data_IF_586083742999
#
_entry.id   IF_586083742999
#
_cell.length_a   1.000
_cell.length_b   1.000
_cell.length_c   1.000
_cell.angle_alpha   90.00
_cell.angle_beta   90.00
_cell.angle_gamma   90.00
#
_symmetry.space_group_name_H-M   'P 1'
#
loop_
_entity.id
_entity.type
_entity.pdbx_description
1 polymer ?
#
# COMPACT_ATOMS: atom_id res chain seq x y z
N UNK A 1 7.54 -16.43 6.41
CA UNK A 1 7.50 -18.04 6.02
C UNK A 1 6.84 -18.18 4.41
N UNK A 2 7.59 -19.24 3.96
CA UNK A 2 6.99 -19.58 2.31
C UNK A 2 7.58 -20.40 2.13
N UNK A 3 6.94 -20.95 1.10
CA UNK A 3 7.85 -22.23 0.61
C UNK A 3 7.92 -22.47 -1.19
N UNK A 4 9.05 -22.31 -1.57
CA UNK A 4 9.70 -22.17 -3.12
C UNK A 4 10.92 -21.13 -2.68
N UNK A 5 12.00 -21.34 -3.36
CA UNK A 5 12.70 -19.94 -3.91
C UNK A 5 11.90 -18.46 -4.14
N UNK A 6 11.81 -19.20 -5.35
CA UNK A 6 11.16 -17.93 -6.43
C UNK A 6 10.11 -17.01 -5.60
N UNK A 7 9.37 -17.62 -4.62
CA UNK A 7 8.35 -16.77 -3.79
C UNK A 7 9.07 -15.73 -2.68
N UNK A 8 9.88 -16.69 -1.48
CA UNK A 8 10.43 -16.24 -0.79
C UNK A 8 11.90 -15.49 -0.73
N UNK A 9 12.39 -15.69 -2.07
CA UNK A 9 13.66 -14.80 -2.65
C UNK A 9 12.81 -12.89 -2.94
N UNK A 10 11.77 -13.27 -4.33
CA UNK A 10 10.94 -12.38 -4.13
C UNK A 10 10.01 -11.01 -2.88
N UNK A 11 10.01 -11.81 -2.31
CA UNK A 11 9.40 -11.42 -0.69
C UNK A 11 10.33 -10.78 -0.08
N UNK A 12 11.98 -11.38 -0.13
CA UNK A 12 12.94 -11.00 0.78
C UNK A 12 13.36 -9.23 0.12
N UNK A 13 13.72 -9.45 -1.30
CA UNK A 13 13.74 -8.64 -1.97
C UNK A 13 12.59 -6.92 -1.97
N UNK A 14 11.68 -7.58 -1.47
CA UNK A 14 10.54 -6.17 -1.53
C UNK A 14 10.16 -5.94 0.25
N UNK A 15 10.93 -6.91 0.66
CA UNK A 15 11.36 -6.23 2.18
C UNK A 15 12.18 -5.77 2.77
N UNK A 16 13.67 -5.85 1.63
CA UNK A 16 14.53 -4.54 1.74
C UNK A 16 14.28 -3.83 1.00
N UNK A 17 13.67 -3.52 0.08
CA UNK A 17 12.98 -2.15 -0.85
C UNK A 17 12.07 -1.48 0.22
N UNK A 18 11.74 -1.56 0.86
CA UNK A 18 10.07 -1.14 2.15
C UNK A 18 11.13 -0.66 2.77
N UNK A 19 12.61 -0.96 3.25
CA UNK A 19 13.40 -0.70 4.14
C UNK A 19 13.96 0.35 3.40
N UNK A 20 14.11 0.57 2.01
CA UNK A 20 15.12 1.19 1.18
C UNK A 20 13.99 2.70 1.39
N UNK A 21 12.84 2.62 1.03
CA UNK A 21 11.39 3.18 0.62
C UNK A 21 11.26 4.23 2.14
N UNK A 22 11.31 3.57 3.39
CA UNK A 22 11.46 4.07 4.61
C UNK A 22 12.60 5.28 4.80
N UNK A 23 13.84 4.80 4.27
CA UNK A 23 14.88 5.38 4.67
C UNK A 23 14.97 6.31 3.61
N UNK A 24 14.30 6.75 2.29
CA UNK A 24 13.95 7.81 1.69
C UNK A 24 13.07 8.94 2.31
N UNK A 25 11.39 8.22 2.92
CA UNK A 25 10.83 9.28 3.36
C UNK A 25 11.35 9.65 4.74
N UNK A 26 12.17 9.29 5.65
CA UNK A 26 12.98 9.62 6.45
C UNK A 26 13.91 10.95 5.74
N UNK A 27 14.65 11.14 4.85
CA UNK A 27 15.66 11.75 4.30
C UNK A 27 14.79 12.88 3.37
N UNK A 28 13.06 12.99 3.22
CA UNK A 28 12.48 13.76 2.45
C UNK A 28 12.34 14.23 3.69
N UNK A 29 11.21 13.89 5.38
CA UNK A 29 11.47 14.98 6.29
C UNK A 29 12.49 15.75 6.57
N UNK A 30 13.91 14.96 6.71
CA UNK A 30 14.87 15.92 6.69
C UNK A 30 15.15 17.06 6.49
N UNK A 31 14.90 16.60 5.02
CA UNK A 31 15.69 17.66 3.89
C UNK A 31 14.43 18.98 4.04
N UNK A 32 13.30 18.64 4.47
CA UNK A 32 12.27 19.71 3.68
C UNK A 32 11.75 20.03 5.46
N UNK A 33 12.06 19.28 6.46
CA UNK A 33 11.12 19.48 7.71
C UNK A 33 12.53 20.40 8.42
N UNK A 34 12.15 20.79 10.00
CA UNK A 34 12.70 21.60 10.87
C UNK A 34 13.25 20.12 11.62
N UNK A 35 14.45 20.43 13.08
CA UNK A 35 14.50 19.85 14.00
C UNK A 35 13.70 19.71 14.44
N UNK A 36 12.85 17.91 14.95
CA UNK A 36 12.20 17.74 15.49
C UNK A 36 10.72 17.38 14.94
N UNK A 37 10.92 17.54 13.51
CA UNK A 37 9.41 17.24 12.52
C UNK A 37 9.29 15.86 12.54
N UNK A 38 10.54 14.73 12.78
CA UNK A 38 10.35 13.40 12.66
C UNK A 38 9.74 12.48 14.02
N UNK A 39 10.50 13.15 14.92
CA UNK A 39 9.76 13.50 16.40
C UNK A 39 8.10 13.51 16.83
N UNK A 40 7.55 14.75 15.42
CA UNK A 40 6.70 14.91 15.96
C UNK A 40 5.26 13.94 14.75
N UNK A 41 6.36 13.67 13.77
CA UNK A 41 5.45 12.67 12.66
C UNK A 41 5.35 11.28 13.58
N UNK A 42 6.48 11.05 14.19
CA UNK A 42 6.35 9.68 14.81
C UNK A 42 5.44 10.01 15.71
N UNK A 43 4.97 10.73 16.54
CA UNK A 43 4.23 11.18 17.79
C UNK A 43 2.73 10.77 17.52
N UNK A 44 2.59 11.86 16.15
CA UNK A 44 0.97 11.29 15.66
C UNK A 44 1.00 10.32 14.94
N UNK A 45 1.68 9.60 14.57
CA UNK A 45 1.54 7.80 13.75
C UNK A 45 1.40 7.37 15.26
N UNK A 46 1.94 7.30 16.37
CA UNK A 46 1.66 6.73 17.55
C UNK A 46 0.05 7.24 18.37
N UNK A 47 -0.16 8.94 18.34
CA UNK A 47 -0.92 9.24 18.63
C UNK A 47 -2.42 9.82 18.40
N UNK A 48 -1.84 10.27 17.09
CA UNK A 48 -2.67 11.16 16.55
C UNK A 48 -4.28 9.84 15.84
N UNK A 49 -5.62 10.78 15.90
CA UNK A 49 -7.03 9.71 15.52
C UNK A 49 -6.85 9.78 14.05
N UNK A 50 -6.13 10.05 13.32
CA UNK A 50 -6.35 9.92 11.56
C UNK A 50 -5.30 8.38 11.55
N UNK A 51 -4.54 8.44 11.83
CA UNK A 51 -3.87 7.09 11.82
C UNK A 51 -3.70 5.68 12.34
N UNK A 52 -4.69 5.98 13.87
CA UNK A 52 -4.84 4.48 14.43
C UNK A 52 -5.55 3.81 13.63
N UNK A 53 -6.14 4.24 13.29
CA UNK A 53 -7.05 2.41 12.07
C UNK A 53 -6.05 2.08 11.03
N UNK A 54 -5.27 2.83 10.86
CA UNK A 54 -4.08 2.20 9.89
C UNK A 54 -2.96 1.49 10.60
N UNK A 55 -2.44 2.16 11.32
CA UNK A 55 -1.56 1.14 12.97
C UNK A 55 -2.40 0.13 12.73
N UNK A 56 -3.23 0.05 13.78
CA UNK A 56 -4.34 -1.26 14.06
C UNK A 56 -4.10 -2.18 12.80
N UNK A 57 -4.21 -1.41 11.72
CA UNK A 57 -4.32 -2.57 10.22
C UNK A 57 -2.61 -2.96 10.36
N UNK A 58 -1.68 -2.57 9.90
CA UNK A 58 -0.38 -2.94 10.23
C UNK A 58 -0.05 -3.86 11.33
N UNK A 59 -1.01 -3.61 12.80
CA UNK A 59 -0.39 -4.41 14.20
C UNK A 59 -1.28 -5.67 13.60
N UNK A 60 -2.48 -5.56 13.06
CA UNK A 60 -2.91 -7.03 12.84
C UNK A 60 -2.14 -7.78 11.61
N UNK A 61 -1.41 -7.20 10.69
CA UNK A 61 -0.57 -8.20 9.74
C UNK A 61 0.29 -8.83 10.23
N UNK A 62 0.54 -8.09 11.45
CA UNK A 62 1.97 -8.60 12.22
C UNK A 62 1.76 -9.81 12.74
N UNK A 63 0.54 -10.31 13.00
CA UNK A 63 0.40 -11.34 13.99
C UNK A 63 -0.19 -12.58 13.01
N UNK A 64 -0.61 -12.39 11.53
CA UNK A 64 -0.65 -13.57 10.74
C UNK A 64 -0.35 -14.67 10.55
N UNK A 65 -1.06 -15.85 10.53
CA UNK A 65 -0.59 -16.93 10.46
C UNK A 65 -0.38 -17.61 9.16
N UNK A 66 -1.06 -17.20 8.07
CA UNK A 66 -1.12 -18.13 6.79
C UNK A 66 -0.24 -16.67 6.01
N UNK A 67 0.52 -16.85 5.33
CA UNK A 67 1.49 -16.18 4.89
C UNK A 67 1.28 -16.06 3.58
N UNK A 68 -0.16 -16.64 2.89
CA UNK A 68 -0.25 -16.45 1.52
C UNK A 68 -1.50 -14.91 1.91
N UNK A 69 -1.98 -15.35 3.07
CA UNK A 69 -3.25 -14.33 3.31
C UNK A 69 -2.77 -13.40 3.78
N UNK A 70 -1.14 -12.88 4.41
CA UNK A 70 -0.41 -11.92 4.61
C UNK A 70 0.01 -11.33 3.57
N UNK A 71 0.47 -12.05 2.21
CA UNK A 71 0.78 -11.55 1.35
C UNK A 71 -0.59 -10.68 0.13
N UNK A 72 -1.42 -11.46 0.28
CA UNK A 72 -2.74 -10.66 -0.46
C UNK A 72 -3.19 -9.19 0.61
N UNK A 73 -2.70 -8.86 2.01
CA UNK A 73 -3.28 -8.51 2.57
C UNK A 73 -2.84 -6.95 2.79
N UNK A 74 -0.94 -7.34 2.78
CA UNK A 74 0.22 -6.32 2.33
C UNK A 74 -0.09 -6.02 0.96
N UNK A 75 0.66 -6.82 0.08
CA UNK A 75 1.20 -6.43 -1.15
C UNK A 75 0.25 -5.96 -2.25
N UNK A 76 -1.17 -6.69 -2.24
CA UNK A 76 -1.99 -6.65 -3.20
C UNK A 76 -2.94 -4.95 -2.42
N UNK A 77 -3.39 -5.04 -1.71
CA UNK A 77 -4.59 -4.73 -0.07
C UNK A 77 -4.06 -3.60 -0.01
N UNK A 78 -3.59 -3.60 0.77
CA UNK A 78 -2.38 -1.86 1.27
C UNK A 78 -1.81 -1.19 0.56
N UNK A 79 -0.88 -2.46 0.06
CA UNK A 79 -0.27 -1.12 -1.11
C UNK A 79 -1.30 -0.72 -2.44
N UNK A 80 -1.73 -1.48 -3.04
CA UNK A 80 -2.28 -1.29 -3.74
C UNK A 80 -3.39 0.18 -3.52
N UNK A 81 -3.64 0.34 -2.81
CA UNK A 81 -4.62 1.37 -2.00
C UNK A 81 -3.78 2.45 -1.48
N UNK A 82 -2.63 2.24 -1.14
CA UNK A 82 -1.75 3.42 -0.45
C UNK A 82 -0.91 3.91 -1.40
N UNK A 83 0.04 2.84 -1.98
CA UNK A 83 0.67 3.60 -3.05
C UNK A 83 0.20 4.84 -4.05
N UNK A 84 -1.44 4.21 -4.87
CA UNK A 84 -1.73 5.07 -5.53
C UNK A 84 -2.25 6.12 -4.79
N UNK A 85 -3.09 6.46 -3.39
CA UNK A 85 -3.32 7.27 -2.72
C UNK A 85 -1.94 8.45 -2.40
N UNK A 86 -1.03 8.00 -1.72
CA UNK A 86 0.34 8.55 -1.77
C UNK A 86 0.97 9.26 -2.44
N UNK A 87 1.07 8.51 -3.65
CA UNK A 87 2.17 9.03 -4.69
C UNK A 87 1.61 9.31 -6.15
N UNK A 88 -0.17 9.70 -6.14
CA UNK A 88 -0.64 9.90 -7.57
C UNK A 88 -1.43 11.00 -6.78
N UNK A 89 -2.70 10.53 -5.79
CA UNK A 89 -3.52 11.74 -5.31
C UNK A 89 -3.16 12.51 -4.94
N UNK A 90 -2.38 12.62 -3.30
CA UNK A 90 -1.78 13.35 -3.08
C UNK A 90 -0.65 14.12 -3.49
N UNK A 91 -0.34 13.38 -4.31
CA UNK A 91 1.03 13.82 -5.05
C UNK A 91 0.74 14.93 -5.56
N UNK A 92 -0.64 14.39 -6.72
CA UNK A 92 -0.98 15.15 -7.42
C UNK A 92 -1.66 16.93 -6.93
N UNK A 93 -2.35 17.01 -5.68
CA UNK A 93 -2.71 17.73 -5.06
C UNK A 93 -1.45 18.69 -4.47
N UNK A 94 -0.13 18.18 -3.79
CA UNK A 94 0.79 18.39 -3.38
C UNK A 94 1.78 19.69 -4.81
N UNK A 95 1.79 18.67 -6.06
CA UNK A 95 2.33 19.48 -6.89
C UNK A 95 1.56 20.79 -7.62
N UNK A 96 0.17 20.84 -7.46
CA UNK A 96 -0.41 21.21 -8.11
C UNK A 96 -0.29 22.83 -7.07
N UNK A 97 -0.35 23.02 -6.00
CA UNK A 97 -0.14 23.47 -4.72
C UNK A 97 0.65 24.29 -4.49
N UNK A 98 2.14 23.44 -4.57
CA UNK A 98 3.20 23.50 -4.31
C UNK A 98 4.38 23.05 -5.19
N UNK A 99 3.99 22.81 -6.30
CA UNK A 99 5.08 22.48 -7.50
C UNK A 99 5.68 21.18 -7.18
N UNK A 100 6.51 20.29 -8.37
CA UNK A 100 6.89 18.94 -8.42
C UNK A 100 8.21 18.78 -7.55
N UNK A 101 8.39 19.62 -6.64
CA UNK A 101 9.73 18.91 -5.65
C UNK A 101 9.52 17.89 -5.29
N UNK A 102 8.16 17.44 -4.51
CA UNK A 102 7.96 16.47 -3.74
C UNK A 102 7.71 15.27 -4.36
N UNK A 103 7.31 15.77 -5.59
CA UNK A 103 6.75 14.19 -6.39
C UNK A 103 8.37 13.95 -7.46
N UNK A 104 9.45 14.93 -7.44
CA UNK A 104 10.50 14.14 -7.81
C UNK A 104 11.41 13.57 -6.91
N UNK A 105 11.23 13.88 -5.54
CA UNK A 105 12.08 13.29 -4.33
C UNK A 105 11.14 11.77 -3.88
N UNK A 106 9.99 11.58 -4.31
CA UNK A 106 9.34 10.31 -4.20
C UNK A 106 9.01 10.03 -5.48
N UNK A 107 9.82 10.04 -6.28
CA UNK A 107 9.48 9.13 -7.67
C UNK A 107 10.22 7.57 -7.95
N UNK A 108 11.60 7.39 -6.76
CA UNK A 108 11.42 5.61 -6.62
C UNK A 108 10.90 5.23 -6.11
N UNK A 109 9.67 5.54 -5.06
CA UNK A 109 8.57 4.88 -4.57
C UNK A 109 7.41 4.36 -5.99
N UNK A 110 6.99 5.91 -6.47
CA UNK A 110 6.02 5.66 -7.70
C UNK A 110 6.27 4.37 -8.81
N UNK A 111 7.83 4.61 -9.14
CA UNK A 111 7.84 3.42 -10.24
C UNK A 111 8.41 2.00 -9.87
N UNK A 112 9.11 2.20 -8.86
CA UNK A 112 9.50 1.02 -7.90
C UNK A 112 7.88 0.42 -8.02
N UNK A 113 6.61 1.04 -7.08
CA UNK A 113 5.32 0.34 -7.31
C UNK A 113 4.89 -0.52 -8.65
N UNK A 114 5.26 -0.08 -9.75
CA UNK A 114 4.79 -0.63 -11.06
C UNK A 114 5.46 -1.95 -11.18
N UNK A 115 7.32 -1.74 -10.80
CA UNK A 115 7.81 -3.10 -10.93
C UNK A 115 7.47 -4.22 -10.23
N UNK A 116 6.83 -3.71 -8.88
CA UNK A 116 6.27 -4.39 -7.65
C UNK A 116 5.03 -5.40 -8.06
N UNK A 117 4.19 -4.62 -8.80
CA UNK A 117 2.64 -4.73 -8.99
C UNK A 117 3.03 -6.10 -10.33
N UNK A 118 4.39 -5.76 -11.01
CA UNK A 118 3.90 -7.12 -11.88
C UNK A 118 4.67 -8.40 -11.62
N UNK A 119 5.16 -8.70 -10.92
CA UNK A 119 5.34 -10.57 -10.37
C UNK A 119 4.49 -10.23 -9.28
N UNK A 120 3.79 -9.76 -8.08
CA UNK A 120 2.56 -9.48 -7.17
C UNK A 120 1.62 -10.03 -8.10
N UNK A 121 1.18 -9.36 -9.55
CA UNK A 121 0.29 -9.30 -9.97
C UNK A 121 0.14 -11.06 -11.19
N UNK A 122 1.57 -11.47 -10.96
CA UNK A 122 1.54 -12.89 -11.13
C UNK A 122 1.69 -14.07 -10.61
N UNK A 123 1.92 -13.53 -9.39
CA UNK A 123 1.87 -14.77 -8.28
C UNK A 123 0.70 -14.96 -8.15
N UNK A 124 -0.58 -14.27 -7.78
CA UNK A 124 -1.91 -13.89 -8.11
C UNK A 124 -2.41 -14.83 -9.04
N UNK A 125 -2.05 -14.36 -10.20
CA UNK A 125 -2.89 -14.96 -11.47
C UNK A 125 -2.31 -16.67 -11.33
N UNK A 126 -1.13 -16.61 -11.11
CA UNK A 126 -0.88 -18.34 -11.29
C UNK A 126 -1.91 -19.17 -9.77
N UNK A 127 -1.56 -18.44 -8.51
CA UNK A 127 -2.77 -19.02 -7.64
C UNK A 127 -4.30 -19.49 -8.15
N UNK A 128 -4.80 -17.81 -8.49
CA UNK A 128 -6.09 -18.35 -9.06
C UNK A 128 -6.31 -19.14 -10.50
N UNK A 129 -5.31 -19.55 -11.22
CA UNK A 129 -5.28 -20.07 -12.17
C UNK A 129 -5.49 -21.59 -12.06
N UNK A 130 -4.66 -22.04 -10.39
CA UNK A 130 -4.26 -23.14 -10.23
C UNK A 130 -5.73 -24.44 -9.91
N UNK A 131 -6.31 -23.67 -9.13
CA UNK A 131 -7.87 -24.28 -8.82
C UNK A 131 -9.02 -22.91 -8.55
N UNK A 132 -9.77 -23.84 -8.66
CA UNK A 132 -10.88 -23.11 -8.13
C UNK A 132 -11.61 -22.70 -7.08
N UNK A 133 -10.73 -23.52 -6.39
CA UNK A 133 -11.03 -23.50 -4.17
C UNK A 133 -9.55 -22.48 -3.98
N UNK A 134 -8.34 -22.21 -4.37
CA UNK A 134 -7.73 -21.31 -4.38
C UNK A 134 -8.03 -19.66 -5.05
N UNK A 135 -8.65 -19.57 -5.94
CA UNK A 135 -9.60 -18.45 -7.15
C UNK A 135 -10.87 -18.20 -5.64
N UNK A 136 -11.84 -19.01 -5.75
CA UNK A 136 -12.58 -18.39 -4.40
C UNK A 136 -12.38 -17.92 -2.88
N UNK A 137 -11.30 -18.57 -2.60
CA UNK A 137 -10.10 -18.38 -1.06
C UNK A 137 -9.57 -17.08 -1.04
N UNK A 138 -8.46 -16.76 -2.28
CA UNK A 138 -7.89 -15.56 -2.48
C UNK A 138 -8.82 -14.65 -2.34
N UNK A 139 -10.33 -14.43 -3.63
CA UNK A 139 -11.07 -13.99 -3.76
C UNK A 139 -11.92 -13.46 -2.60
N UNK A 140 -12.19 -13.85 -1.17
CA UNK A 140 -12.36 -13.68 -0.70
C UNK A 140 -11.58 -12.93 0.38
N UNK A 141 -10.44 -13.25 0.70
CA UNK A 141 -9.13 -12.48 1.28
C UNK A 141 -8.95 -11.20 0.76
N UNK A 142 -9.03 -11.52 -0.64
CA UNK A 142 -9.07 -9.97 -1.35
C UNK A 142 -9.94 -8.84 -1.01
N UNK A 143 -11.48 -9.16 -0.80
CA UNK A 143 -12.40 -8.43 -0.84
C UNK A 143 -12.60 -8.30 0.73
N UNK A 144 -11.97 -8.80 2.16
CA UNK A 144 -12.36 -8.35 2.93
C UNK A 144 -10.72 -7.46 3.39
N UNK A 145 -9.76 -7.82 3.20
CA UNK A 145 -8.67 -6.92 3.43
C UNK A 145 -8.55 -5.28 2.25
N UNK A 146 -9.49 -5.49 1.21
CA UNK A 146 -9.67 -4.51 0.31
C UNK A 146 -10.91 -3.29 1.27
N UNK A 147 -11.14 -3.57 1.23
CA UNK A 147 -12.43 -2.99 2.33
C UNK A 147 -11.82 -2.55 3.82
N UNK A 148 -11.13 -3.36 4.29
CA UNK A 148 -10.60 -3.29 5.61
C UNK A 148 -9.11 -2.28 5.40
N UNK A 149 -8.35 -1.99 4.03
CA UNK A 149 -7.49 -1.20 4.02
C UNK A 149 -7.73 0.25 3.67
N UNK A 150 -9.24 0.25 2.55
CA UNK A 150 -9.78 1.21 2.31
C UNK A 150 -10.56 2.25 3.61
N UNK A 151 -10.98 1.19 4.98
CA UNK A 151 -11.24 1.96 5.85
C UNK A 151 -9.89 2.61 6.75
N UNK A 152 -8.83 1.47 6.55
CA UNK A 152 -8.04 2.07 7.31
C UNK A 152 -7.46 3.39 6.96
N UNK A 153 -7.80 3.56 5.55
CA UNK A 153 -7.18 4.87 5.24
C UNK A 153 -7.81 5.93 4.86
N UNK A 154 -9.10 5.69 5.04
CA UNK A 154 -9.88 6.93 4.91
C UNK A 154 -10.01 8.24 5.78
N UNK A 155 -9.65 8.13 7.04
CA UNK A 155 -9.12 9.23 7.69
C UNK A 155 -8.15 9.40 7.46
N UNK A 156 -6.81 9.24 6.33
CA UNK A 156 -5.28 9.63 6.42
C UNK A 156 -5.92 10.60 4.87
N UNK A 157 -6.49 9.83 4.33
CA UNK A 157 -7.11 10.56 3.09
C UNK A 157 -7.31 11.74 3.19
N UNK A 158 -8.65 11.98 3.91
CA UNK A 158 -9.28 13.07 4.55
C UNK A 158 -8.61 14.29 5.38
N UNK A 159 -7.33 13.94 5.82
CA UNK A 159 -5.94 14.84 6.65
C UNK A 159 -5.37 14.88 5.21
N UNK A 160 -4.90 14.21 4.07
CA UNK A 160 -4.24 15.02 3.05
C UNK A 160 -5.39 15.64 1.88
N UNK A 161 -6.42 15.57 1.88
CA UNK A 161 -7.09 15.67 0.52
C UNK A 161 -8.53 16.46 0.56
N UNK A 162 -9.01 16.79 2.27
CA UNK A 162 -10.00 16.50 2.77
C UNK A 162 -11.55 16.59 2.25
N UNK A 163 -12.22 16.89 1.52
CA UNK A 163 -13.30 17.17 0.78
C UNK A 163 -13.21 15.69 -0.63
N UNK A 164 -11.87 15.61 -1.24
CA UNK A 164 -11.19 14.98 -1.92
C UNK A 164 -11.05 13.48 -1.57
N UNK A 165 -11.10 13.67 -0.60
CA UNK A 165 -10.82 11.73 0.01
C UNK A 165 -11.29 10.92 -0.84
N UNK A 166 -12.71 10.78 -0.39
CA UNK A 166 -13.85 9.84 -0.97
C UNK A 166 -13.79 9.46 -2.25
N UNK A 167 -13.97 10.77 -3.24
CA UNK A 167 -13.30 10.59 -4.72
C UNK A 167 -11.61 10.08 -5.15
N UNK A 168 -10.72 10.35 -4.27
CA UNK A 168 -9.29 9.62 -4.57
C UNK A 168 -9.49 8.11 -4.15
N UNK A 169 -9.99 7.61 -3.13
CA UNK A 169 -10.08 6.35 -2.58
C UNK A 169 -10.71 5.30 -3.23
N UNK A 170 -12.10 5.94 -3.98
CA UNK A 170 -12.87 5.23 -4.67
C UNK A 170 -12.53 4.94 -5.95
N UNK A 171 -11.46 6.05 -6.62
CA UNK A 171 -10.31 5.92 -7.77
C UNK A 171 -9.39 4.98 -7.56
N UNK A 172 -9.12 4.68 -6.21
CA UNK A 172 -7.35 3.85 -6.27
C UNK A 172 -8.61 2.56 -5.74
N UNK A 173 -9.40 2.30 -5.19
CA UNK A 173 -10.14 1.10 -5.32
C UNK A 173 -10.43 0.48 -6.76
N UNK A 174 -11.17 1.21 -7.55
CA UNK A 174 -11.41 1.45 -9.31
C UNK A 174 -10.00 0.65 -9.69
N UNK A 175 -8.88 1.02 -9.38
CA UNK A 175 -7.59 0.70 -10.27
C UNK A 175 -7.09 -0.82 -9.81
N UNK A 176 -7.38 -0.72 -8.63
CA UNK A 176 -6.70 -2.21 -7.66
C UNK A 176 -7.52 -2.96 -8.36
N UNK A 177 -9.16 -2.91 -8.17
CA UNK A 177 -10.43 -3.76 -8.79
C UNK A 177 -10.11 -4.31 -10.11
N UNK A 178 -9.59 -3.52 -11.23
CA UNK A 178 -9.29 -3.70 -12.31
C UNK A 178 -7.97 -4.75 -12.08
N UNK A 179 -6.78 -4.21 -11.33
CA UNK A 179 -5.48 -5.23 -11.66
C UNK A 179 -6.08 -6.50 -11.17
N UNK A 180 -6.82 -6.63 -9.99
CA UNK A 180 -7.19 -7.78 -9.35
C UNK A 180 -8.25 -8.41 -10.24
N UNK A 181 -8.81 -8.57 -10.91
CA UNK A 181 -10.33 -8.88 -11.98
C UNK A 181 -8.98 -9.45 -13.21
N UNK A 182 -7.99 -8.35 -13.76
CA UNK A 182 -6.98 -9.31 -14.56
C UNK A 182 -6.34 -10.03 -14.21
N UNK A 183 -5.90 -10.11 -13.17
CA UNK A 183 -5.29 -11.35 -12.35
C UNK A 183 -5.97 -12.50 -12.10
N UNK A 184 -7.63 -12.60 -11.93
CA UNK A 184 -8.28 -13.48 -12.35
C UNK A 184 -9.39 -13.65 -10.74
N UNK A 185 -8.75 -12.90 -10.11
CA UNK A 185 -9.73 -12.63 -8.79
C UNK A 185 -11.42 -11.98 -9.34
N UNK A 186 -12.13 -12.82 -8.49
CA UNK A 186 -13.61 -12.00 -8.41
C UNK A 186 -13.47 -10.79 -7.55
N UNK A 187 -14.13 -9.29 -8.13
CA UNK A 187 -13.62 -8.09 -7.21
C UNK A 187 -15.12 -7.63 -6.58
#
# INVERSE_FOLDING_TARGET
>A
YGYGTAVTQACLYAGMDQLGIAQYLTRLGLLMGQQGDLEAAKHAWLNAPAWQELRRLVEDTLVMKDWFELFVAQNVALDGLLFCLAYKEVDGVIAAKAGPTVSMLTRFQAEWFQDHCKWVDAVIKGVAAESEANQKLVSGWYAAWRQRAADALDPVARLALGDGAAAALAKCRSHLDARMAKAGLSV
#
